data_IF_703427548496
#
_entry.id   IF_703427548496
#
_cell.length_a   1.000
_cell.length_b   1.000
_cell.length_c   1.000
_cell.angle_alpha   90.00
_cell.angle_beta   90.00
_cell.angle_gamma   90.00
#
_symmetry.space_group_name_H-M   'P 1'
#
loop_
_entity.id
_entity.type
_entity.pdbx_description
1 polymer ?
#
# COMPACT_ATOMS: atom_id res chain seq x y z
N UNK A 1 42.07 14.04 -50.62
CA UNK A 1 41.28 12.89 -50.95
C UNK A 1 41.40 12.66 -49.51
N UNK A 2 39.68 12.62 -48.91
CA UNK A 2 39.39 12.65 -47.34
C UNK A 2 39.65 11.21 -47.28
N UNK A 3 39.65 10.83 -45.84
CA UNK A 3 39.44 9.59 -45.29
C UNK A 3 38.56 9.95 -44.35
N UNK A 4 37.48 9.14 -44.59
CA UNK A 4 36.08 8.79 -43.75
C UNK A 4 36.63 8.10 -42.67
N UNK A 5 36.12 8.24 -41.79
CA UNK A 5 36.50 7.58 -40.06
C UNK A 5 35.20 7.37 -40.23
N UNK A 6 34.63 6.67 -40.56
CA UNK A 6 33.07 6.20 -40.14
C UNK A 6 33.27 5.35 -38.49
N UNK A 7 33.12 6.51 -37.69
CA UNK A 7 32.69 6.09 -36.24
C UNK A 7 31.97 5.00 -36.22
N UNK A 8 31.54 3.88 -35.97
CA UNK A 8 30.69 2.89 -35.79
C UNK A 8 30.30 3.10 -34.26
N UNK A 9 29.45 4.02 -34.05
CA UNK A 9 28.58 3.96 -32.93
C UNK A 9 27.98 2.80 -32.73
N UNK A 10 28.48 2.32 -31.67
CA UNK A 10 27.69 0.61 -31.79
C UNK A 10 26.72 0.87 -30.19
N UNK A 11 25.54 1.56 -30.70
CA UNK A 11 23.92 2.00 -30.46
C UNK A 11 23.71 0.13 -29.83
N UNK A 12 24.15 -0.30 -29.03
CA UNK A 12 23.30 -1.80 -28.60
C UNK A 12 22.40 -1.08 -27.87
N UNK A 13 21.64 -1.72 -28.27
CA UNK A 13 20.07 -1.80 -28.12
C UNK A 13 20.28 -2.71 -26.67
N UNK A 14 20.06 -2.01 -25.83
CA UNK A 14 19.88 -2.58 -24.38
C UNK A 14 18.55 -3.43 -24.69
N UNK A 15 18.47 -4.88 -24.63
CA UNK A 15 17.22 -5.69 -25.00
C UNK A 15 16.90 -6.01 -23.38
N UNK A 16 16.54 -4.71 -22.93
CA UNK A 16 15.75 -5.00 -21.61
C UNK A 16 14.46 -5.86 -21.65
N UNK A 17 13.98 -7.04 -21.41
CA UNK A 17 13.01 -8.17 -21.09
C UNK A 17 11.97 -7.25 -20.59
N UNK A 18 10.83 -8.00 -20.96
CA UNK A 18 9.20 -7.32 -20.55
C UNK A 18 9.30 -7.88 -18.76
N UNK A 19 9.83 -6.95 -17.72
CA UNK A 19 9.47 -7.46 -16.31
C UNK A 19 7.99 -6.83 -15.95
N UNK A 20 7.30 -7.43 -15.64
CA UNK A 20 5.41 -6.54 -15.22
C UNK A 20 5.72 -5.91 -14.43
N UNK A 21 5.60 -4.67 -14.66
CA UNK A 21 5.97 -2.93 -13.51
C UNK A 21 4.28 -3.41 -12.35
N UNK A 22 4.66 -4.14 -11.30
CA UNK A 22 3.84 -4.39 -10.26
C UNK A 22 4.05 -3.25 -9.01
N UNK A 23 2.46 -2.97 -8.31
CA UNK A 23 2.17 -1.87 -7.66
C UNK A 23 0.94 -2.72 -6.62
N UNK A 24 1.06 -3.07 -5.73
CA UNK A 24 -0.15 -3.51 -4.43
C UNK A 24 -1.41 -2.30 -4.79
N UNK A 25 -0.82 -1.38 -4.54
CA UNK A 25 -1.70 0.14 -4.27
C UNK A 25 -2.96 -0.14 -5.95
N UNK A 26 -4.48 0.18 -5.41
CA UNK A 26 -5.23 0.39 -6.79
C UNK A 26 -5.16 1.46 -7.37
N UNK A 27 -5.02 2.68 -6.62
CA UNK A 27 -4.86 4.11 -7.04
C UNK A 27 -3.61 4.64 -7.21
N UNK A 28 -2.56 3.81 -7.16
CA UNK A 28 -1.09 3.97 -7.91
C UNK A 28 -1.50 3.18 -9.60
N UNK A 29 -2.12 1.71 -9.33
CA UNK A 29 -2.29 1.18 -10.45
C UNK A 29 -3.08 2.12 -11.88
N UNK A 30 -3.73 3.29 -11.15
CA UNK A 30 -5.10 3.92 -11.70
C UNK A 30 -4.45 4.91 -12.65
N UNK A 31 -3.86 5.74 -11.26
CA UNK A 31 -2.59 7.13 -11.89
C UNK A 31 -1.46 6.55 -13.35
N UNK A 32 -1.11 5.25 -13.22
CA UNK A 32 -0.09 4.71 -14.29
C UNK A 32 -1.27 4.42 -15.68
N UNK A 33 -1.89 3.95 -15.32
CA UNK A 33 -2.98 3.56 -16.59
C UNK A 33 -3.52 4.93 -17.43
N UNK A 34 -3.54 6.04 -16.60
CA UNK A 34 -4.32 7.72 -17.14
C UNK A 34 -2.70 7.96 -17.70
N UNK A 35 -1.71 7.79 -17.15
CA UNK A 35 -0.92 8.29 -17.82
C UNK A 35 -0.15 7.76 -19.16
N UNK A 36 -0.43 6.23 -19.29
CA UNK A 36 0.00 5.55 -20.51
C UNK A 36 -1.58 5.79 -21.58
N UNK A 37 -2.46 6.49 -20.88
CA UNK A 37 -3.63 6.33 -22.34
C UNK A 37 -3.89 7.97 -22.35
N UNK A 38 -2.78 8.64 -22.87
CA UNK A 38 -3.46 10.09 -23.82
C UNK A 38 -4.80 10.70 -23.16
N UNK A 39 -3.86 10.76 -21.61
CA UNK A 39 -4.97 12.30 -21.18
C UNK A 39 -6.38 11.90 -20.56
N UNK A 40 -7.16 10.41 -21.23
CA UNK A 40 -8.42 10.70 -21.21
C UNK A 40 -8.83 9.63 -19.59
N UNK A 41 -8.84 10.46 -19.12
CA UNK A 41 -9.14 10.73 -17.58
C UNK A 41 -10.29 9.02 -17.25
N UNK A 42 -10.77 8.41 -17.68
CA UNK A 42 -11.71 6.98 -17.62
C UNK A 42 -10.70 5.48 -18.06
N UNK A 43 -10.52 4.78 -17.32
CA UNK A 43 -10.10 3.54 -18.02
C UNK A 43 -11.69 2.70 -17.94
N UNK A 44 -11.55 2.07 -19.16
CA UNK A 44 -12.73 0.86 -18.96
C UNK A 44 -13.02 0.27 -18.51
N UNK A 45 -14.23 0.05 -17.82
CA UNK A 45 -14.46 -0.85 -16.73
C UNK A 45 -14.03 -0.42 -15.25
N UNK A 46 -13.58 0.86 -15.15
CA UNK A 46 -13.66 0.72 -13.67
C UNK A 46 -14.05 2.30 -13.22
N UNK A 47 -15.08 2.33 -12.47
CA UNK A 47 -15.17 3.26 -12.00
C UNK A 47 -14.52 4.26 -10.65
N UNK A 48 -14.83 5.24 -10.49
CA UNK A 48 -13.49 5.86 -9.60
C UNK A 48 -14.41 7.14 -8.65
N UNK A 49 -14.55 6.99 -7.17
CA UNK A 49 -15.36 8.45 -6.73
C UNK A 49 -14.52 9.07 -5.56
N UNK A 50 -13.81 10.37 -5.36
CA UNK A 50 -12.90 10.43 -4.74
C UNK A 50 -13.58 12.24 -4.03
N UNK A 51 -13.22 11.63 -2.72
CA UNK A 51 -13.56 12.70 -1.89
C UNK A 51 -12.32 13.43 -1.08
N UNK A 52 -12.15 14.88 -0.82
CA UNK A 52 -11.15 15.18 0.62
C UNK A 52 -11.79 15.67 1.44
N UNK A 53 -11.32 15.19 2.60
CA UNK A 53 -11.74 15.94 3.76
C UNK A 53 -10.98 16.09 4.97
N UNK A 54 -10.75 17.07 5.16
CA UNK A 54 -10.02 17.84 6.74
C UNK A 54 -8.61 17.04 6.27
N UNK A 55 -7.96 17.03 5.12
CA UNK A 55 -6.47 16.74 4.98
C UNK A 55 -6.25 14.87 4.42
N UNK A 56 -7.98 14.23 4.48
CA UNK A 56 -7.53 13.03 4.35
C UNK A 56 -8.57 12.89 2.95
N UNK A 57 -7.88 12.28 2.03
CA UNK A 57 -8.54 12.00 0.18
C UNK A 57 -8.56 10.70 0.40
N UNK A 58 -10.04 10.34 0.03
CA UNK A 58 -10.56 9.01 0.12
C UNK A 58 -10.95 8.36 -1.23
N UNK A 59 -10.60 7.43 -1.85
CA UNK A 59 -10.86 7.29 -3.20
C UNK A 59 -11.09 5.78 -3.20
N UNK A 60 -12.56 5.62 -4.28
CA UNK A 60 -13.57 4.24 -4.46
C UNK A 60 -13.19 4.18 -5.56
N UNK A 61 -12.58 2.75 -5.66
CA UNK A 61 -12.21 2.68 -7.05
C UNK A 61 -13.12 1.20 -6.97
N UNK A 62 -14.13 1.01 -8.05
CA UNK A 62 -14.99 -0.61 -8.53
C UNK A 62 -13.91 -0.62 -9.85
N UNK A 63 -14.00 -2.11 -9.86
CA UNK A 63 -13.58 -2.47 -11.27
C UNK A 63 -14.29 -3.75 -11.49
N UNK A 64 -15.09 -3.48 -12.60
CA UNK A 64 -16.40 -4.58 -12.69
C UNK A 64 -15.79 -5.67 -13.63
N UNK A 65 -14.91 -5.76 -14.24
CA UNK A 65 -14.84 -6.57 -15.08
C UNK A 65 -13.26 -7.37 -15.29
N UNK A 66 -12.82 -7.92 -16.45
CA UNK A 66 -11.45 -9.00 -16.46
C UNK A 66 -10.90 -7.39 -17.43
N UNK A 67 -11.49 -6.79 -18.05
CA UNK A 67 -10.89 -6.06 -18.75
C UNK A 67 -10.14 -4.23 -18.10
N UNK A 68 -11.25 -4.21 -16.99
CA UNK A 68 -10.89 -3.18 -15.92
C UNK A 68 -9.36 -3.90 -15.25
N UNK A 69 -10.23 -4.99 -14.98
CA UNK A 69 -8.74 -5.75 -14.12
C UNK A 69 -7.06 -5.62 -14.82
N UNK A 70 -7.33 -6.17 -16.39
CA UNK A 70 -6.02 -6.14 -17.28
C UNK A 70 -4.99 -4.93 -17.14
N UNK A 71 -6.27 -3.87 -17.59
CA UNK A 71 -5.95 -2.43 -17.83
C UNK A 71 -5.06 -1.94 -16.66
N UNK A 72 -5.72 -2.15 -15.11
CA UNK A 72 -5.02 -1.84 -14.14
C UNK A 72 -4.06 -2.96 -13.42
N UNK A 73 -4.30 -4.12 -13.93
CA UNK A 73 -3.13 -5.18 -13.68
C UNK A 73 -3.74 -5.43 -12.10
N UNK A 74 -4.95 -5.52 -11.84
CA UNK A 74 -5.63 -5.78 -10.44
C UNK A 74 -6.77 -6.58 -10.83
N UNK A 75 -7.61 -7.37 -9.65
CA UNK A 75 -8.41 -8.30 -9.63
C UNK A 75 -9.83 -7.59 -9.39
N UNK A 76 -11.12 -7.54 -10.66
CA UNK A 76 -12.23 -7.17 -10.78
C UNK A 76 -13.07 -7.33 -9.11
N UNK A 77 -13.31 -6.08 -8.24
CA UNK A 77 -13.96 -6.17 -6.94
C UNK A 77 -13.87 -4.25 -6.90
N UNK A 78 -13.92 -4.23 -5.35
CA UNK A 78 -13.90 -2.99 -4.65
C UNK A 78 -12.89 -2.69 -4.12
N UNK A 79 -12.14 -1.01 -3.96
CA UNK A 79 -11.10 -0.82 -3.69
C UNK A 79 -11.47 0.55 -2.58
N UNK A 80 -11.53 0.58 -1.75
CA UNK A 80 -11.56 1.78 -0.85
C UNK A 80 -9.88 2.34 -0.28
N UNK A 81 -9.39 3.82 -0.77
CA UNK A 81 -8.11 4.37 -0.54
C UNK A 81 -7.83 5.33 -0.14
N UNK A 82 -7.98 4.98 1.62
CA UNK A 82 -7.73 6.52 2.56
C UNK A 82 -6.07 7.24 2.22
N UNK A 83 -5.98 8.52 2.00
CA UNK A 83 -4.68 8.54 1.55
C UNK A 83 -4.33 10.14 2.67
N UNK A 84 -3.62 9.91 3.71
CA UNK A 84 -3.54 10.90 4.58
C UNK A 84 -1.93 11.05 4.96
N UNK A 85 -1.69 11.92 4.06
CA UNK A 85 -0.29 12.61 3.97
C UNK A 85 0.57 13.35 5.60
N UNK A 86 -0.30 13.72 6.19
CA UNK A 86 0.13 14.46 7.47
C UNK A 86 0.00 12.80 8.99
N UNK A 87 -0.13 11.54 8.01
CA UNK A 87 0.10 10.50 9.71
C UNK A 87 1.53 10.35 9.61
N UNK A 88 2.23 10.97 8.55
CA UNK A 88 3.80 11.13 9.39
C UNK A 88 3.95 12.14 10.73
N UNK A 89 3.26 12.88 10.58
CA UNK A 89 3.52 13.84 11.86
C UNK A 89 3.37 13.30 13.32
N UNK A 90 2.98 12.05 13.29
CA UNK A 90 3.04 11.94 14.47
C UNK A 90 1.75 12.13 15.63
N UNK A 91 0.58 13.27 14.65
CA UNK A 91 -0.30 14.11 15.62
C UNK A 91 -1.12 12.83 15.86
N UNK A 92 -1.15 12.71 16.98
CA UNK A 92 -2.24 12.37 17.93
C UNK A 92 -3.80 12.39 17.79
N UNK A 93 -4.24 14.17 17.68
CA UNK A 93 -5.95 14.38 16.77
C UNK A 93 -5.84 14.17 15.93
N UNK A 94 -4.80 13.88 14.58
CA UNK A 94 -5.15 13.55 13.61
C UNK A 94 -5.32 12.16 13.49
N UNK A 95 -4.32 11.08 14.11
CA UNK A 95 -4.63 10.17 14.54
C UNK A 95 -6.27 9.28 14.73
N UNK A 96 -6.70 9.82 15.74
CA UNK A 96 -8.38 9.68 15.93
C UNK A 96 -9.22 10.35 14.91
N UNK A 97 -9.16 11.37 14.37
CA UNK A 97 -10.29 11.79 13.23
C UNK A 97 -9.49 10.65 12.12
N UNK A 98 -8.55 10.22 11.84
CA UNK A 98 -8.09 9.34 10.57
C UNK A 98 -9.08 7.68 11.42
N UNK A 99 -8.75 7.66 12.21
CA UNK A 99 -9.45 6.48 13.01
C UNK A 99 -11.03 6.26 12.72
N UNK A 100 -11.62 7.28 13.08
CA UNK A 100 -12.82 7.40 13.09
C UNK A 100 -13.40 7.73 11.50
N UNK A 101 -12.83 8.56 10.74
CA UNK A 101 -13.16 8.51 9.33
C UNK A 101 -12.86 6.65 8.77
N UNK A 102 -11.90 6.22 8.85
CA UNK A 102 -11.55 4.78 8.40
C UNK A 102 -13.09 4.25 9.10
N UNK A 103 -13.02 4.22 10.72
CA UNK A 103 -14.68 2.96 10.75
C UNK A 103 -15.45 3.73 9.85
N UNK A 104 -15.89 4.75 9.63
CA UNK A 104 -16.85 5.22 8.91
C UNK A 104 -16.64 4.60 6.99
N UNK A 105 -15.79 4.71 6.88
CA UNK A 105 -15.79 4.12 5.58
C UNK A 105 -15.88 2.43 5.23
N UNK A 106 -15.16 2.26 6.44
CA UNK A 106 -15.12 0.88 6.53
C UNK A 106 -16.33 -0.49 7.06
N UNK A 107 -17.05 0.66 7.88
CA UNK A 107 -18.98 0.09 7.70
C UNK A 107 -19.36 0.36 6.22
N UNK A 108 -19.73 1.63 5.68
CA UNK A 108 -20.19 1.55 4.71
C UNK A 108 -19.26 0.71 2.99
N UNK A 109 -18.34 0.11 3.28
CA UNK A 109 -17.54 -0.52 3.24
C UNK A 109 -17.98 -2.41 3.12
N UNK A 110 -18.50 -2.65 4.42
CA UNK A 110 -18.83 -4.14 4.99
C UNK A 110 -20.82 -3.84 4.51
N UNK A 111 -20.70 -2.81 4.63
CA UNK A 111 -22.83 -3.21 3.83
C UNK A 111 -22.74 -3.21 2.06
N UNK A 112 -21.64 -2.32 1.32
CA UNK A 112 -21.59 -2.42 0.05
C UNK A 112 -21.28 -4.02 -0.64
N UNK A 113 -20.59 -4.87 0.63
CA UNK A 113 -20.09 -5.95 0.62
C UNK A 113 -21.05 -7.28 0.75
N UNK A 114 -22.25 -6.77 1.33
CA UNK A 114 -23.31 -7.46 2.48
C UNK A 114 -23.33 -8.69 3.45
N UNK A 115 -21.98 -7.64 4.19
CA UNK A 115 -21.58 -8.19 5.51
C UNK A 115 -22.54 -7.53 6.84
N UNK A 116 -23.46 -8.68 6.90
CA UNK A 116 -24.50 -8.82 8.28
C UNK A 116 -23.55 -8.16 9.38
N UNK A 117 -24.81 -6.99 10.23
CA UNK A 117 -24.41 -6.57 11.72
C UNK A 117 -23.74 -7.51 12.47
N UNK A 118 -24.26 -9.20 12.60
CA UNK A 118 -24.21 -10.35 13.54
C UNK A 118 -23.24 -11.11 12.85
N UNK A 119 -22.83 -10.70 11.92
CA UNK A 119 -21.93 -11.79 10.93
C UNK A 119 -20.54 -12.06 12.08
N UNK A 120 -20.23 -13.45 11.99
CA UNK A 120 -19.19 -14.00 12.83
C UNK A 120 -17.57 -13.61 11.85
N UNK A 121 -17.14 -12.71 12.33
CA UNK A 121 -15.74 -12.06 11.80
C UNK A 121 -14.36 -13.18 12.37
N UNK A 122 -13.73 -13.32 11.53
CA UNK A 122 -12.59 -13.86 11.58
C UNK A 122 -11.34 -12.90 11.10
N UNK A 123 -10.67 -12.12 11.60
CA UNK A 123 -9.22 -11.14 11.45
C UNK A 123 -7.89 -12.43 11.83
N UNK A 124 -7.57 -11.58 10.76
CA UNK A 124 -6.49 -12.29 10.37
C UNK A 124 -4.88 -11.30 10.22
N UNK A 125 -3.90 -11.29 11.02
CA UNK A 125 -3.19 -10.48 11.14
C UNK A 125 -2.05 -11.44 10.16
N UNK A 126 -1.41 -11.04 9.47
CA UNK A 126 -0.62 -11.78 8.35
C UNK A 126 1.10 -10.62 8.71
N UNK A 127 2.02 -11.13 8.66
CA UNK A 127 2.81 -11.08 8.72
C UNK A 127 4.11 -11.59 10.31
N UNK A 128 5.22 -11.20 9.39
CA UNK A 128 6.05 -11.72 10.28
C UNK A 128 6.55 -10.65 11.83
N UNK A 129 6.18 -10.89 12.87
CA UNK A 129 6.35 -10.05 14.26
C UNK A 129 7.76 -9.72 13.98
N UNK A 130 8.43 -10.85 13.68
CA UNK A 130 10.36 -10.21 14.15
C UNK A 130 10.97 -9.48 13.26
N UNK A 131 10.10 -8.85 12.26
CA UNK A 131 10.52 -8.14 10.92
C UNK A 131 9.51 -6.90 11.10
N UNK A 132 9.66 -6.05 11.92
CA UNK A 132 9.19 -4.92 12.74
C UNK A 132 8.29 -4.14 11.35
N UNK A 133 8.99 -3.84 10.05
CA UNK A 133 7.97 -3.50 8.90
C UNK A 133 7.09 -4.07 8.47
N UNK A 134 6.87 -5.43 8.26
CA UNK A 134 6.16 -6.55 7.98
C UNK A 134 5.18 -7.11 9.69
N UNK A 135 5.07 -6.36 10.48
CA UNK A 135 4.83 -6.73 11.97
C UNK A 135 3.24 -6.10 12.30
N UNK A 136 2.76 -5.16 11.27
CA UNK A 136 1.49 -4.62 11.18
C UNK A 136 0.48 -5.52 11.59
N UNK A 137 0.46 -6.56 10.93
CA UNK A 137 -0.89 -7.54 10.74
C UNK A 137 -1.22 -8.32 12.27
N UNK A 138 -0.08 -8.79 13.19
CA UNK A 138 0.15 -9.42 14.69
C UNK A 138 -0.20 -7.95 14.95
N UNK A 139 0.41 -6.72 14.79
CA UNK A 139 0.42 -5.74 15.91
C UNK A 139 -1.39 -5.20 16.04
N UNK A 140 -2.03 -5.48 14.80
CA UNK A 140 -3.47 -5.30 15.07
C UNK A 140 -4.17 -6.04 15.83
N UNK A 141 -3.81 -7.36 15.28
CA UNK A 141 -4.36 -8.56 15.83
C UNK A 141 -4.84 -8.38 17.55
N UNK A 142 -3.39 -7.93 18.10
CA UNK A 142 -2.86 -7.98 19.33
C UNK A 142 -3.64 -6.54 20.19
N UNK A 143 -4.44 -5.86 20.04
CA UNK A 143 -5.33 -4.59 19.84
C UNK A 143 -7.01 -4.83 19.44
N UNK A 144 -7.11 -6.06 18.71
CA UNK A 144 -8.34 -5.86 18.17
C UNK A 144 -9.43 -6.90 19.50
N UNK A 145 -10.75 -6.17 19.70
CA UNK A 145 -11.27 -6.81 20.38
C UNK A 145 -12.27 -7.96 20.21
N UNK A 146 -11.34 -9.00 21.03
CA UNK A 146 -11.85 -10.15 20.45
C UNK A 146 -13.09 -11.10 21.18
N UNK A 147 -13.93 -11.07 20.90
CA UNK A 147 -15.27 -11.55 21.65
C UNK A 147 -16.42 -13.06 21.13
N UNK A 148 -15.66 -13.67 20.25
CA UNK A 148 -15.99 -14.59 19.89
C UNK A 148 -16.25 -15.65 21.12
N UNK A 149 -15.70 -16.12 21.80
CA UNK A 149 -15.48 -16.86 22.69
C UNK A 149 -16.71 -16.11 23.98
N UNK A 150 -17.35 -15.24 24.21
CA UNK A 150 -17.99 -14.45 24.77
C UNK A 150 -19.10 -15.35 24.12
N UNK A 151 -19.75 -14.78 23.48
CA UNK A 151 -21.14 -15.72 22.21
C UNK A 151 -21.00 -17.11 22.68
N UNK A 152 -19.95 -18.03 22.31
CA UNK A 152 -19.45 -19.16 22.65
C UNK A 152 -19.72 -19.68 24.10
N UNK A 153 -19.62 -18.94 25.08
CA UNK A 153 -19.34 -19.65 26.48
C UNK A 153 -20.40 -19.00 27.16
N UNK A 154 -20.97 -17.71 27.28
CA UNK A 154 -21.64 -16.62 28.08
C UNK A 154 -22.55 -16.01 26.98
N UNK A 155 -23.46 -16.90 25.98
CA UNK A 155 -24.17 -15.76 25.05
C UNK A 155 -25.79 -14.72 25.77
N UNK A 156 -25.79 -15.36 26.95
CA UNK A 156 -26.68 -14.29 28.11
C UNK A 156 -25.83 -13.07 28.60
N UNK A 157 -24.42 -12.89 28.54
CA UNK A 157 -23.93 -11.71 29.28
C UNK A 157 -23.56 -11.11 28.15
N UNK A 158 -23.86 -11.18 26.56
CA UNK A 158 -23.44 -10.13 25.62
C UNK A 158 -24.26 -9.10 25.82
N UNK A 159 -23.88 -8.14 25.64
CA UNK A 159 -25.19 -6.99 25.11
C UNK A 159 -25.29 -6.73 24.28
N UNK A 160 -26.16 -5.86 23.52
CA UNK A 160 -26.35 -5.61 22.41
C UNK A 160 -25.35 -5.20 21.40
N UNK A 161 -25.15 -4.57 20.21
CA UNK A 161 -24.03 -3.77 19.54
C UNK A 161 -22.71 -4.39 19.49
N UNK A 162 -22.57 -5.84 20.01
CA UNK A 162 -21.47 -6.52 19.81
C UNK A 162 -21.54 -7.45 18.51
N UNK A 163 -20.47 -7.58 18.04
CA UNK A 163 -19.99 -8.41 16.84
C UNK A 163 -19.28 -9.97 17.61
N UNK A 164 -19.90 -11.16 16.90
CA UNK A 164 -18.82 -12.52 17.49
C UNK A 164 -17.28 -11.97 16.37
N UNK A 165 -16.20 -11.76 16.86
CA UNK A 165 -14.92 -11.59 16.07
C UNK A 165 -14.32 -12.33 17.21
N UNK A 166 -13.51 -13.13 15.77
CA UNK A 166 -12.35 -13.82 16.52
C UNK A 166 -10.67 -13.60 15.99
N UNK A 167 -9.59 -13.66 16.21
CA UNK A 167 -8.54 -12.70 15.52
C UNK A 167 -7.50 -14.17 15.59
N UNK A 168 -6.64 -13.95 14.60
CA UNK A 168 -5.51 -14.90 14.67
C UNK A 168 -4.48 -14.53 13.98
N UNK A 169 -3.21 -14.04 14.56
CA UNK A 169 -1.79 -14.49 13.61
C UNK A 169 -1.09 -15.52 13.74
N UNK A 170 -1.30 -16.51 12.30
CA UNK A 170 -0.37 -17.39 11.91
C UNK A 170 0.69 -17.58 12.23
N UNK A 171 1.39 -16.48 11.60
CA UNK A 171 2.63 -16.76 11.38
C UNK A 171 3.41 -16.58 10.04
N UNK A 172 4.47 -16.98 9.77
CA UNK A 172 5.15 -17.09 8.54
C UNK A 172 5.86 -18.38 8.16
N UNK A 173 5.70 -19.31 7.41
CA UNK A 173 6.23 -20.01 7.01
C UNK A 173 7.73 -20.82 8.09
N UNK A 174 8.72 -19.98 7.99
CA UNK A 174 9.95 -19.77 8.45
C UNK A 174 9.86 -20.42 9.80
N UNK A 175 8.79 -19.99 10.47
CA UNK A 175 8.75 -20.41 11.91
C UNK A 175 7.48 -20.81 12.50
N UNK A 176 7.01 -21.81 11.33
CA UNK A 176 5.88 -22.49 12.26
C UNK A 176 5.86 -23.86 10.90
N UNK A 177 6.66 -23.93 10.08
CA UNK A 177 6.92 -25.21 9.06
C UNK A 177 5.77 -24.99 8.05
N UNK A 178 4.33 -24.20 8.28
CA UNK A 178 3.49 -24.63 7.57
C UNK A 178 3.30 -23.26 6.67
N UNK A 179 2.41 -23.25 5.39
CA UNK A 179 2.10 -22.22 4.54
C UNK A 179 1.05 -21.34 5.48
N UNK A 180 1.14 -19.82 5.23
CA UNK A 180 0.16 -19.22 6.07
C UNK A 180 -1.56 -19.56 5.79
N UNK A 181 -1.52 -19.63 4.28
CA UNK A 181 -2.64 -20.00 3.65
C UNK A 181 -3.78 -21.14 4.16
N UNK A 182 -2.74 -22.39 4.76
CA UNK A 182 -3.07 -23.81 5.22
C UNK A 182 -3.68 -23.40 6.33
N UNK A 183 -3.38 -22.77 7.62
CA UNK A 183 -3.49 -22.63 8.88
C UNK A 183 -4.73 -21.62 8.65
N UNK A 184 -5.17 -20.48 8.23
CA UNK A 184 -6.33 -19.66 7.83
C UNK A 184 -7.67 -20.56 7.33
N UNK A 185 -6.80 -22.09 6.00
CA UNK A 185 -7.78 -22.46 5.38
C UNK A 185 -8.50 -23.66 7.12
N UNK A 186 -7.72 -23.97 7.44
CA UNK A 186 -7.73 -24.90 8.32
C UNK A 186 -8.71 -24.39 9.76
N UNK A 187 -8.31 -23.36 9.87
CA UNK A 187 -9.48 -22.34 11.14
C UNK A 187 -10.69 -22.17 10.81
N UNK A 188 -10.70 -21.61 9.30
CA UNK A 188 -12.03 -21.36 8.45
C UNK A 188 -12.92 -22.45 8.02
N UNK A 189 -12.09 -23.72 7.77
CA UNK A 189 -12.80 -25.12 8.04
C UNK A 189 -13.68 -25.09 9.17
N UNK A 190 -12.86 -25.11 10.15
CA UNK A 190 -13.49 -25.42 11.62
C UNK A 190 -14.28 -24.14 12.47
N UNK A 191 -13.94 -23.14 12.35
CA UNK A 191 -14.46 -22.14 13.28
C UNK A 191 -15.50 -21.66 12.08
N UNK A 192 -15.96 -21.42 11.25
CA UNK A 192 -17.17 -21.54 9.89
C UNK A 192 -17.51 -19.69 9.99
N UNK A 193 -16.21 -18.98 9.79
CA UNK A 193 -16.89 -17.61 9.83
C UNK A 193 -17.59 -16.95 8.89
N UNK A 194 -18.30 -15.63 8.93
CA UNK A 194 -19.07 -15.67 7.84
C UNK A 194 -18.63 -14.77 6.46
N UNK A 195 -17.33 -13.70 7.33
CA UNK A 195 -16.12 -13.37 6.74
C UNK A 195 -14.66 -13.00 7.21
N UNK A 196 -14.00 -13.12 6.30
CA UNK A 196 -12.15 -12.77 6.46
C UNK A 196 -12.12 -11.79 6.62
N UNK A 197 -11.48 -10.73 7.66
CA UNK A 197 -10.21 -9.85 7.72
C UNK A 197 -8.88 -10.27 7.33
N UNK A 198 -8.35 -10.12 6.04
CA UNK A 198 -6.50 -10.37 6.43
C UNK A 198 -6.37 -8.83 6.53
N UNK A 199 -4.93 -8.43 7.33
CA UNK A 199 -4.09 -7.09 7.37
C UNK A 199 -3.07 -7.41 7.45
N UNK A 200 -2.30 -7.00 6.25
CA UNK A 200 -0.82 -7.23 5.84
C UNK A 200 -0.01 -5.73 5.77
N UNK A 201 0.93 -6.16 5.56
CA UNK A 201 1.86 -5.03 5.41
C UNK A 201 2.49 -5.10 4.12
N UNK A 202 1.80 -3.70 2.79
CA UNK A 202 2.19 -3.58 1.42
C UNK A 202 3.55 -3.17 1.24
N UNK A 203 4.02 -3.86 -0.20
CA UNK A 203 4.52 -2.45 -0.68
C UNK A 203 4.34 -1.57 -1.34
N UNK A 204 4.83 -0.05 -1.36
CA UNK A 204 4.89 1.27 -2.24
C UNK A 204 5.90 1.38 -3.25
N UNK A 205 5.59 1.54 -4.24
CA UNK A 205 6.32 2.52 -5.31
C UNK A 205 6.28 3.64 -5.05
N UNK A 206 6.01 4.43 -3.86
CA UNK A 206 6.15 5.73 -3.71
C UNK A 206 6.50 6.24 -2.83
N UNK A 207 7.79 6.99 -2.64
CA UNK A 207 7.80 7.32 -0.74
C UNK A 207 6.36 7.88 -0.15
N UNK A 208 6.63 8.65 -0.74
CA UNK A 208 4.71 9.67 0.11
C UNK A 208 4.03 9.10 0.30
N UNK A 209 3.56 7.50 -0.10
CA UNK A 209 2.75 7.06 0.55
C UNK A 209 2.98 5.98 1.37
N UNK A 210 4.32 5.86 2.09
CA UNK A 210 4.70 5.04 3.21
C UNK A 210 4.09 5.63 4.60
N UNK A 211 3.29 4.71 5.42
CA UNK A 211 2.31 5.25 6.60
C UNK A 211 1.81 6.49 6.60
N UNK A 212 1.04 6.29 5.18
CA UNK A 212 0.05 7.44 5.06
C UNK A 212 -1.10 7.21 4.20
N UNK A 213 -0.81 6.21 3.17
CA UNK A 213 -1.99 4.75 3.01
C UNK A 213 -2.58 4.00 3.52
N UNK A 214 -4.04 3.67 3.67
CA UNK A 214 -4.77 2.53 3.69
C UNK A 214 -5.34 2.23 2.84
N UNK A 215 -5.21 0.60 2.56
CA UNK A 215 -5.94 0.43 1.37
C UNK A 215 -7.25 -0.83 1.95
N UNK A 216 -8.55 -0.51 1.49
CA UNK A 216 -8.92 -1.81 1.62
C UNK A 216 -9.75 -2.25 0.68
N UNK A 217 -9.34 -3.88 0.50
CA UNK A 217 -10.10 -4.61 -0.51
C UNK A 217 -11.14 -5.81 -0.51
N UNK A 218 -12.07 -6.47 -1.13
CA UNK A 218 -12.60 -7.60 -1.25
C UNK A 218 -12.56 -8.46 -2.54
N UNK A 219 -11.26 -8.49 -3.23
CA UNK A 219 -10.61 -9.12 -3.81
C UNK A 219 -9.70 -10.25 -3.01
N UNK A 220 -9.71 -10.13 -1.42
CA UNK A 220 -8.73 -10.92 -0.88
C UNK A 220 -7.30 -10.10 -1.37
N UNK A 221 -5.78 -10.89 -0.42
CA UNK A 221 -4.68 -10.47 -0.58
C UNK A 221 -4.05 -11.75 -1.77
N UNK A 222 -2.80 -11.56 -1.96
CA UNK A 222 -1.81 -12.34 -2.15
C UNK A 222 -0.49 -12.23 -1.89
N UNK A 223 -0.44 -12.87 -0.01
CA UNK A 223 0.86 -12.74 0.68
C UNK A 223 2.42 -12.60 0.03
N UNK A 224 2.99 -10.77 0.09
CA UNK A 224 4.44 -11.04 -0.16
C UNK A 224 4.23 -11.09 -2.00
N UNK A 225 3.33 -10.85 -2.63
CA UNK A 225 3.17 -9.95 -3.65
C UNK A 225 3.97 -8.77 -4.10
N UNK A 226 3.92 -8.16 -3.33
CA UNK A 226 4.96 -6.63 -3.34
C UNK A 226 6.65 -7.00 -3.09
N UNK A 227 6.84 -8.12 -2.89
CA UNK A 227 8.56 -8.55 -2.42
C UNK A 227 9.21 -9.55 -3.53
N UNK A 228 8.36 -9.58 -4.05
CA UNK A 228 8.31 -10.80 -5.28
C UNK A 228 7.89 -12.51 -5.23
N UNK A 229 7.17 -12.77 -3.99
CA UNK A 229 6.77 -14.11 -3.38
C UNK A 229 5.51 -14.36 -3.98
N UNK A 230 5.70 -15.32 -4.62
CA UNK A 230 4.49 -15.80 -5.44
C UNK A 230 3.72 -16.99 -4.44
N UNK A 231 3.12 -16.26 -3.16
CA UNK A 231 2.24 -17.15 -2.36
C UNK A 231 0.92 -17.52 -2.68
N UNK A 232 0.27 -18.71 -2.27
CA UNK A 232 -1.08 -18.77 -2.66
C UNK A 232 -2.10 -17.69 -2.22
N UNK A 233 -2.91 -17.01 -3.34
CA UNK A 233 -3.79 -15.67 -2.65
C UNK A 233 -4.59 -16.91 -1.72
N UNK A 234 -5.38 -15.80 -1.09
CA UNK A 234 -6.05 -15.36 0.34
C UNK A 234 -7.39 -15.18 -0.59
N UNK A 235 -8.01 -15.20 -1.12
CA UNK A 235 -9.45 -15.26 -1.36
C UNK A 235 -11.03 -15.76 -1.49
N UNK A 236 -12.06 -15.10 -2.10
CA UNK A 236 -13.30 -15.68 -1.62
C UNK A 236 -13.40 -16.79 -2.18
N UNK A 237 -12.44 -16.90 -3.74
CA UNK A 237 -12.16 -18.32 -4.03
C UNK A 237 -11.80 -19.48 -3.60
N UNK A 238 -10.72 -19.18 -2.99
CA UNK A 238 -10.17 -20.09 -2.15
C UNK A 238 -10.73 -20.35 -0.82
N UNK A 239 -11.21 -19.61 -0.08
CA UNK A 239 -11.76 -20.32 1.51
C UNK A 239 -13.52 -20.08 1.16
N UNK A 240 -13.82 -19.80 -0.24
CA UNK A 240 -15.41 -19.69 0.10
C UNK A 240 -16.54 -19.24 0.80
N UNK A 241 -16.12 -18.06 1.41
CA UNK A 241 -16.38 -16.88 1.73
C UNK A 241 -15.82 -15.58 1.56
N UNK A 242 -16.41 -14.51 1.97
CA UNK A 242 -15.82 -13.12 1.81
C UNK A 242 -14.45 -12.62 2.44
N UNK A 243 -13.92 -11.90 1.78
CA UNK A 243 -12.47 -12.17 2.36
C UNK A 243 -11.83 -10.35 1.71
N UNK A 244 -12.02 -10.08 3.22
CA UNK A 244 -11.86 -8.52 2.64
C UNK A 244 -10.05 -8.46 3.29
N UNK A 245 -9.49 -7.64 2.39
CA UNK A 245 -7.77 -7.31 2.36
C UNK A 245 -8.17 -5.84 2.80
N UNK A 246 -7.15 -5.91 4.24
CA UNK A 246 -6.39 -4.16 4.13
C UNK A 246 -4.97 -3.95 4.62
N UNK A 247 -4.59 -3.38 3.46
CA UNK A 247 -3.20 -3.21 3.51
C UNK A 247 -2.30 -1.65 3.66
N UNK A 248 -1.55 -1.69 4.36
CA UNK A 248 -0.76 -0.33 4.35
C UNK A 248 0.98 -0.87 3.79
N UNK A 249 0.87 0.27 3.19
CA UNK A 249 2.54 0.55 2.66
C UNK A 249 3.23 0.36 3.49
N UNK A 250 4.42 0.30 4.43
CA UNK A 250 5.33 -0.12 5.39
C UNK A 250 6.74 0.08 4.86
N UNK A 251 7.07 -0.50 3.70
CA UNK A 251 8.48 -0.12 3.06
C UNK A 251 8.47 0.02 1.48
N UNK A 252 9.61 0.20 0.93
CA UNK A 252 9.42 0.77 -0.74
C UNK A 252 11.13 -0.33 -1.07
N UNK A 253 10.60 -0.49 -2.28
CA UNK A 253 12.18 -1.36 -2.97
C UNK A 253 13.23 -0.46 -2.88
N UNK A 254 14.32 -1.10 -2.73
CA UNK A 254 15.65 -0.17 -3.03
C UNK A 254 15.65 0.36 -4.38
N UNK A 255 15.11 -0.58 -5.44
CA UNK A 255 15.45 0.27 -6.94
C UNK A 255 14.66 1.85 -6.98
N UNK A 256 13.60 1.64 -6.35
CA UNK A 256 12.33 2.61 -6.15
C UNK A 256 12.91 3.96 -5.05
N UNK A 257 14.25 3.72 -4.29
CA UNK A 257 14.36 4.73 -3.50
C UNK A 257 15.28 5.19 -4.48
N UNK A 258 16.55 4.18 -5.20
CA UNK A 258 17.55 4.70 -6.54
C UNK A 258 17.27 5.66 -7.43
N UNK A 259 15.75 5.12 -7.97
CA UNK A 259 15.24 5.75 -9.26
C UNK A 259 15.02 7.39 -8.52
N UNK A 260 14.59 7.17 -7.23
CA UNK A 260 13.99 9.22 -7.14
C UNK A 260 14.80 9.47 -6.72
N UNK A 261 15.89 9.31 -6.06
CA UNK A 261 17.46 10.14 -5.82
C UNK A 261 18.11 10.36 -7.44
N UNK A 262 18.14 9.67 -8.47
CA UNK A 262 17.83 10.09 -9.41
C UNK A 262 17.64 11.08 -10.23
N UNK A 263 16.61 11.28 -9.84
CA UNK A 263 15.53 11.83 -10.33
C UNK A 263 15.72 13.24 -9.75
N UNK A 264 15.54 13.05 -8.40
CA UNK A 264 16.38 14.07 -7.54
C UNK A 264 17.71 14.99 -7.59
N UNK A 265 18.63 13.94 -8.03
CA UNK A 265 19.76 14.48 -8.58
C UNK A 265 19.58 15.64 -9.78
N UNK A 266 18.91 14.86 -10.78
CA UNK A 266 18.26 15.86 -12.38
C UNK A 266 18.07 16.98 -12.14
N UNK A 267 16.99 17.00 -11.25
CA UNK A 267 15.98 17.90 -10.87
C UNK A 267 16.98 19.26 -10.08
N UNK A 268 17.58 18.67 -9.04
CA UNK A 268 18.90 19.57 -8.21
C UNK A 268 19.37 20.46 -9.16
N UNK A 269 20.42 19.65 -10.49
CA UNK A 269 20.91 19.77 -11.57
C UNK A 269 20.46 21.11 -12.40
N UNK A 270 18.95 20.75 -12.67
CA UNK A 270 18.24 21.21 -13.50
C UNK A 270 18.04 22.93 -13.37
N UNK A 271 17.35 22.83 -11.79
CA UNK A 271 17.30 23.84 -11.06
C UNK A 271 18.73 24.59 -11.02
N UNK A 272 19.92 24.21 -10.39
CA UNK A 272 21.19 24.93 -10.09
C UNK A 272 21.39 25.65 -11.46
N UNK A 273 21.38 25.10 -12.62
CA UNK A 273 21.59 25.82 -14.05
C UNK A 273 20.46 26.92 -14.67
N UNK A 274 19.37 26.72 -14.25
CA UNK A 274 18.48 27.86 -14.55
C UNK A 274 18.18 28.77 -13.58
N UNK A 275 18.35 28.58 -12.06
CA UNK A 275 17.91 29.30 -11.34
C UNK A 275 18.67 30.13 -10.62
N UNK A 276 18.53 31.56 -11.38
CA UNK A 276 19.12 32.93 -11.18
C UNK A 276 19.37 33.61 -9.56
N UNK A 277 18.15 33.12 -8.96
CA UNK A 277 18.18 33.32 -7.41
C UNK A 277 17.42 32.73 -6.44
N UNK A 278 17.60 32.31 -4.94
CA UNK A 278 17.23 31.79 -4.50
C UNK A 278 15.59 31.07 -3.95
N UNK A 279 15.23 30.29 -4.01
CA UNK A 279 13.59 30.29 -4.06
C UNK A 279 13.12 30.75 -2.58
N UNK A 280 13.88 30.61 -1.54
CA UNK A 280 13.45 30.80 -0.70
C UNK A 280 14.59 32.55 -0.18
N UNK A 281 14.20 33.20 0.24
CA UNK A 281 14.81 34.61 0.78
C UNK A 281 15.17 34.26 2.27
N UNK A 282 14.62 33.59 2.91
CA UNK A 282 14.88 33.55 4.63
C UNK A 282 15.70 32.30 4.33
N UNK A 283 16.24 31.04 3.60
CA UNK A 283 17.00 30.16 3.51
C UNK A 283 18.50 30.49 3.21
N UNK A 284 19.55 31.12 3.91
CA UNK A 284 20.75 31.16 3.23
C UNK A 284 21.69 30.57 2.60
N UNK A 285 21.03 28.82 3.25
CA UNK A 285 21.90 27.87 2.41
C UNK A 285 21.08 27.20 0.92
N UNK A 286 19.95 27.75 0.39
CA UNK A 286 19.21 27.79 -0.63
C UNK A 286 18.83 26.25 -0.80
N UNK A 287 18.58 25.43 -0.03
CA UNK A 287 18.52 24.12 0.55
C UNK A 287 16.83 23.27 -0.61
N UNK A 288 16.89 22.78 -1.67
CA UNK A 288 15.87 22.14 -2.04
C UNK A 288 14.65 22.07 -1.35
N UNK A 289 13.41 22.07 -1.22
CA UNK A 289 12.12 21.40 -1.33
C UNK A 289 12.00 20.42 -2.03
N UNK A 290 11.71 19.32 -1.75
CA UNK A 290 10.54 18.05 -2.44
C UNK A 290 10.11 18.44 -3.51
N UNK A 291 9.02 19.33 -3.07
CA UNK A 291 7.93 19.70 -3.77
C UNK A 291 8.75 20.63 -5.06
N UNK A 292 9.26 21.33 -5.17
CA UNK A 292 10.16 22.08 -5.82
C UNK A 292 10.72 21.44 -6.89
N UNK A 293 12.19 20.49 -6.51
CA UNK A 293 12.94 19.22 -7.34
C UNK A 293 11.62 18.36 -8.22
N UNK A 294 10.47 18.00 -7.24
CA UNK A 294 9.05 17.41 -8.24
C UNK A 294 8.90 18.08 -9.45
N UNK A 295 8.32 19.50 -9.17
CA UNK A 295 8.04 20.35 -10.57
C UNK A 295 8.83 21.03 -11.39
N UNK A 296 10.49 20.30 -11.36
CA UNK A 296 11.44 20.86 -12.71
C UNK A 296 10.38 19.72 -14.07
N UNK A 297 10.47 20.50 -14.45
CA UNK A 297 10.45 19.87 -15.87
C UNK A 297 11.48 19.24 -16.64
N UNK A 298 12.15 18.60 -16.85
CA UNK A 298 13.43 17.62 -17.29
C UNK A 298 13.50 17.75 -18.80
N UNK A 299 13.59 18.20 -19.67
CA UNK A 299 13.36 17.76 -21.47
C UNK A 299 14.46 16.57 -21.89
N UNK A 300 14.11 16.03 -22.09
CA UNK A 300 14.90 14.99 -22.90
C UNK A 300 16.01 14.77 -23.43
N UNK A 301 16.54 16.04 -24.13
CA UNK A 301 17.68 16.73 -24.48
C UNK A 301 18.53 17.21 -23.24
N UNK A 302 18.07 17.78 -22.31
CA UNK A 302 18.84 18.28 -21.08
C UNK A 302 18.83 16.69 -20.42
N UNK A 303 18.41 16.12 -20.11
CA UNK A 303 18.67 14.69 -19.46
C UNK A 303 19.52 13.83 -20.13
N UNK A 304 19.58 14.08 -21.42
CA UNK A 304 20.89 13.30 -22.48
C UNK A 304 22.08 14.57 -22.02
N UNK A 305 21.85 15.18 -22.00
CA UNK A 305 23.51 16.21 -21.54
C UNK A 305 24.01 16.15 -20.31
N UNK A 306 23.31 15.56 -19.09
CA UNK A 306 23.05 15.68 -17.89
C UNK A 306 23.42 14.28 -17.62
N UNK A 307 22.99 12.89 -18.18
CA UNK A 307 23.66 11.88 -17.57
C UNK A 307 23.89 10.55 -19.10
N UNK A 308 23.97 11.37 -20.29
CA UNK A 308 23.62 10.42 -21.71
C UNK A 308 22.49 10.01 -21.71
N UNK A 309 23.29 8.34 -22.09
CA UNK A 309 21.86 7.76 -22.55
C UNK A 309 21.01 7.53 -21.60
N UNK A 310 21.45 7.76 -20.16
CA UNK A 310 20.63 7.24 -19.22
C UNK A 310 19.79 8.24 -18.91
N UNK A 311 19.99 9.34 -19.59
CA UNK A 311 19.24 10.84 -19.24
C UNK A 311 17.96 10.70 -20.39
N UNK A 312 17.88 10.18 -21.21
CA UNK A 312 17.08 9.73 -22.14
C UNK A 312 16.03 8.73 -22.12
N UNK A 313 16.65 7.56 -21.48
CA UNK A 313 15.40 6.71 -20.62
C UNK A 313 14.05 7.22 -20.25
N UNK A 314 12.69 6.13 -20.43
CA UNK A 314 11.52 6.43 -19.92
C UNK A 314 11.94 6.26 -18.26
N UNK A 315 10.61 6.30 -18.05
CA UNK A 315 10.72 6.38 -16.42
C UNK A 315 11.04 4.42 -15.59
N UNK A 316 10.06 3.52 -16.90
CA UNK A 316 10.20 2.51 -16.34
C UNK A 316 12.00 2.06 -17.20
N UNK A 317 12.51 2.41 -18.03
CA UNK A 317 13.97 1.69 -18.73
C UNK A 317 14.84 1.82 -17.69
N UNK A 318 14.26 3.68 -16.94
CA UNK A 318 15.19 3.56 -15.63
C UNK A 318 15.26 3.00 -14.78
N UNK A 319 13.91 2.52 -13.95
CA UNK A 319 13.63 1.73 -12.85
C UNK A 319 14.12 0.09 -13.09
N UNK A 320 14.02 -0.44 -14.96
CA UNK A 320 14.59 -1.45 -14.97
C UNK A 320 16.13 -1.43 -15.27
N UNK A 321 16.27 -0.77 -15.73
CA UNK A 321 18.13 -0.55 -15.35
C UNK A 321 19.05 -0.42 -14.12
N UNK A 322 18.38 0.15 -12.99
CA UNK A 322 18.17 0.21 -11.97
C UNK A 322 17.95 -0.99 -11.31
N UNK A 323 17.12 -1.80 -11.34
CA UNK A 323 16.99 -3.03 -11.15
C UNK A 323 18.29 -4.33 -11.09
N UNK A 324 18.28 -3.86 -12.82
CA UNK A 324 19.46 -4.94 -13.56
C UNK A 324 20.67 -4.63 -12.43
N UNK A 325 20.91 -3.24 -12.14
CA UNK A 325 22.25 -3.06 -10.99
C UNK A 325 22.44 -3.35 -10.41
N UNK A 326 21.02 -3.73 -9.21
CA UNK A 326 20.86 -4.06 -7.69
C UNK A 326 20.86 -5.10 -7.85
N UNK A 327 20.16 -5.73 -8.88
CA UNK A 327 20.29 -7.49 -8.81
C UNK A 327 21.40 -8.70 -8.18
N UNK A 328 22.94 -7.98 -9.17
CA UNK A 328 23.96 -8.63 -8.69
C UNK A 328 24.71 -9.00 -7.20
N UNK A 329 23.87 -7.45 -6.38
CA UNK A 329 24.19 -7.43 -4.93
C UNK A 329 23.51 -8.43 -4.23
N UNK A 330 22.18 -9.43 -4.73
CA UNK A 330 22.15 -11.07 -4.03
C UNK A 330 21.03 -10.28 -2.96
N UNK A 331 20.12 -9.47 -3.03
CA UNK A 331 19.38 -9.16 -2.22
C UNK A 331 17.97 -8.58 -2.93
N UNK A 332 16.59 -8.42 -2.47
CA UNK A 332 15.70 -8.01 -3.06
C UNK A 332 15.46 -7.02 -1.76
N UNK A 333 16.25 -5.78 -1.79
CA UNK A 333 16.60 -5.16 -0.34
C UNK A 333 15.38 -3.99 -0.76
N UNK A 334 14.51 -3.90 0.52
CA UNK A 334 13.42 -3.23 1.03
C UNK A 334 13.68 -2.04 2.15
N UNK A 335 13.27 -0.89 1.82
CA UNK A 335 13.65 0.15 2.64
C UNK A 335 12.61 0.41 3.00
N UNK A 336 12.65 1.00 4.49
CA UNK A 336 11.79 1.58 5.41
C UNK A 336 12.71 2.68 6.10
N UNK A 337 11.57 3.80 6.48
CA UNK A 337 11.94 4.77 7.66
C UNK A 337 12.82 4.08 8.74
N UNK A 338 13.65 5.16 9.71
CA UNK A 338 14.57 4.43 10.73
C UNK A 338 13.46 4.43 12.16
N UNK A 339 12.47 5.33 11.75
CA UNK A 339 11.34 4.95 12.92
C UNK A 339 10.26 4.22 12.91
N UNK A 340 10.51 3.26 12.04
CA UNK A 340 9.44 2.17 12.00
C UNK A 340 8.65 1.65 12.51
N UNK A 341 9.52 1.17 13.82
CA UNK A 341 8.36 0.87 15.59
C UNK A 341 7.73 1.68 15.41
N UNK A 342 7.69 3.07 15.90
CA UNK A 342 7.18 3.86 16.31
C UNK A 342 5.58 3.45 15.39
N UNK A 343 5.99 3.89 13.87
CA UNK A 343 4.95 3.94 12.79
C UNK A 343 3.82 3.00 12.56
N UNK A 344 4.31 1.51 12.87
CA UNK A 344 3.68 0.53 12.93
C UNK A 344 2.57 0.19 14.55
N UNK A 345 3.55 0.71 15.21
CA UNK A 345 2.66 1.09 16.64
C UNK A 345 1.71 2.02 16.32
N UNK A 346 1.78 3.26 15.85
CA UNK A 346 0.42 3.92 16.07
C UNK A 346 -0.51 4.03 14.90
N UNK A 347 -0.16 3.35 13.53
CA UNK A 347 -0.81 2.70 12.53
C UNK A 347 -1.71 0.95 13.11
N UNK A 348 -0.68 0.75 13.51
CA UNK A 348 -1.62 -0.75 14.69
C UNK A 348 -2.82 -0.27 15.17
N UNK A 349 -2.37 0.76 16.22
CA UNK A 349 -3.17 1.12 16.87
C UNK A 349 -4.40 1.36 16.36
N UNK A 350 -3.85 2.67 15.61
CA UNK A 350 -4.99 3.36 14.28
C UNK A 350 -6.35 2.30 13.60
N UNK A 351 -5.54 1.12 12.84
CA UNK A 351 -6.92 0.53 12.13
C UNK A 351 -7.16 -0.41 13.70
N UNK A 352 -6.79 -1.11 14.58
CA UNK A 352 -7.11 -2.09 15.06
C UNK A 352 -8.54 -0.96 15.90
N UNK A 353 -8.27 0.24 16.22
CA UNK A 353 -9.46 1.12 17.23
C UNK A 353 -10.37 1.56 16.00
N UNK A 354 -9.58 1.34 14.37
CA UNK A 354 -10.76 1.82 13.62
C UNK A 354 -11.49 0.30 13.16
N UNK A 355 -10.82 -0.90 13.47
CA UNK A 355 -11.45 -2.38 13.25
C UNK A 355 -12.55 -1.91 14.41
N UNK A 356 -12.73 -1.83 15.49
CA UNK A 356 -13.29 -2.03 17.04
C UNK A 356 -14.59 -0.88 17.07
N UNK A 357 -14.21 -0.06 16.53
CA UNK A 357 -15.51 0.86 16.38
C UNK A 357 -16.32 0.41 15.10
N UNK A 358 -15.72 -0.49 13.52
CA UNK A 358 -16.17 -0.81 12.35
C UNK A 358 -17.13 -1.93 13.23
N UNK A 359 -16.68 -2.92 13.82
CA UNK A 359 -17.75 -4.39 13.76
C UNK A 359 -18.42 -4.47 15.25
N UNK A 360 -18.35 -3.36 16.31
CA UNK A 360 -18.76 -3.21 17.13
C UNK A 360 -19.61 -1.68 17.97
N UNK A 361 -20.90 -2.15 17.28
CA UNK A 361 -21.84 -0.67 17.55
C UNK A 361 -21.96 -0.49 18.69
N UNK A 362 -21.71 -0.60 20.05
CA UNK A 362 -21.57 -0.20 21.23
C UNK A 362 -19.64 0.14 21.54
N UNK A 363 -19.08 0.28 20.70
CA UNK A 363 -17.65 0.92 20.47
C UNK A 363 -17.27 2.02 19.93
N UNK A 364 -17.39 3.12 20.63
CA UNK A 364 -16.55 4.57 20.02
C UNK A 364 -15.94 4.98 19.79
N UNK A 365 -15.18 5.72 19.23
CA UNK A 365 -13.69 6.74 19.64
C UNK A 365 -13.70 7.26 20.36
N UNK A 366 -14.61 7.77 21.62
CA UNK A 366 -14.76 7.50 23.29
C UNK A 366 -14.08 6.82 24.09
N UNK A 367 -14.75 5.54 23.32
CA UNK A 367 -14.79 4.02 24.53
C UNK A 367 -13.75 3.45 23.90
N UNK A 368 -13.27 3.18 22.69
CA UNK A 368 -12.46 2.15 22.60
C UNK A 368 -11.33 2.05 23.44
N UNK A 369 -10.57 3.18 23.87
CA UNK A 369 -9.72 3.33 24.97
C UNK A 369 -9.28 1.88 26.25
N UNK A 370 -10.96 1.76 26.50
CA UNK A 370 -11.54 1.33 27.61
C UNK A 370 -11.17 -0.68 27.08
N UNK A 371 -12.18 -0.52 26.30
CA UNK A 371 -11.86 -1.64 25.41
C UNK A 371 -10.70 -2.93 24.92
N UNK A 372 -10.14 -1.99 25.04
CA UNK A 372 -8.63 -2.59 24.47
C UNK A 372 -7.25 -2.73 25.72
N UNK A 373 -7.07 -3.55 25.74
CA UNK A 373 -5.68 -3.65 26.59
C UNK A 373 -4.29 -2.52 26.24
#
# INVERSE_FOLDING_TARGET
MGVDEQSQGNQKDLNLGSFPVRTDLAREAHDMAVQTQDGKGEVPGVHMEESEQDGMTTSWIRIEDDQGGQALGKTPGLYLTLEVPGLRSKDSQLQRNVSAHFSNEFKSFLNKIDVEPNARILIVGLGNQNVTADALGPFVVEHTMVTRHLFELLPEQVADGYRPVAAISPGVLGTTGMETSEIIFGVVEKTRPDAVIAIDSLASRALNRVYTTIQVTDTGINPGSGVGNKRKALNQQTLGIPVIAIGIPTVVDAATISYDTVEFVLSHLHREMNQVRPTNPLDPLNRPDVKELQSQDISPQMGEKMMGIVGTLDSDEKRRLIEEVLDPLGQNLIVTPKEVDTFIGDMGKLIADGLNCALHEAVTPENVSAHVN
#
